data_IF_277715882363
#
_entry.id   IF_277715882363
#
_cell.length_a   1.000
_cell.length_b   1.000
_cell.length_c   1.000
_cell.angle_alpha   90.00
_cell.angle_beta   90.00
_cell.angle_gamma   90.00
#
_symmetry.space_group_name_H-M   'P 1'
#
loop_
_entity.id
_entity.type
_entity.pdbx_description
1 polymer ?
#
# COMPACT_ATOMS: atom_id res chain seq x y z
N UNK A 1 -21.04 37.26 -1.19
CA UNK A 1 -20.53 38.27 -1.60
C UNK A 1 -19.57 39.46 -0.75
N UNK A 2 -18.48 39.38 -1.42
CA UNK A 2 -17.21 40.45 -0.56
C UNK A 2 -17.11 41.01 0.53
N UNK A 3 -15.88 41.11 1.17
CA UNK A 3 -15.33 42.14 1.56
C UNK A 3 -15.14 42.10 3.55
N UNK A 4 -13.25 41.80 3.58
CA UNK A 4 -12.80 42.49 4.42
C UNK A 4 -13.26 43.57 5.06
N UNK A 5 -12.69 44.54 6.08
CA UNK A 5 -11.64 44.66 6.43
C UNK A 5 -11.68 44.68 8.37
N UNK A 6 -9.78 44.81 8.43
CA UNK A 6 -9.76 45.00 9.68
C UNK A 6 -9.25 43.80 10.99
N UNK A 7 -7.99 43.67 11.12
CA UNK A 7 -7.29 43.79 12.08
C UNK A 7 -6.02 44.18 11.91
N UNK A 8 -5.72 45.01 11.72
CA UNK A 8 -4.13 45.61 11.57
C UNK A 8 -3.90 45.89 12.84
N UNK A 9 -3.36 45.07 13.99
CA UNK A 9 -2.40 45.29 15.01
C UNK A 9 -1.27 44.52 15.47
N UNK A 10 -0.25 43.65 15.10
CA UNK A 10 0.38 42.73 15.39
C UNK A 10 1.64 42.79 14.15
N UNK A 11 1.58 44.06 14.09
CA UNK A 11 2.93 43.97 13.16
C UNK A 11 3.41 45.69 13.54
N UNK A 12 3.61 45.94 15.45
CA UNK A 12 3.97 47.22 15.52
C UNK A 12 4.88 47.01 16.36
N UNK A 13 5.90 47.63 16.27
CA UNK A 13 6.98 47.68 17.72
C UNK A 13 8.59 46.53 17.59
N UNK A 14 8.98 47.02 16.35
CA UNK A 14 10.66 46.63 16.32
C UNK A 14 11.54 48.02 16.70
N UNK A 15 11.19 47.98 17.81
CA UNK A 15 12.05 49.30 18.08
C UNK A 15 12.80 48.67 19.42
N UNK A 16 13.68 49.08 20.20
CA UNK A 16 14.89 48.82 21.13
C UNK A 16 15.28 47.59 21.31
N UNK A 17 15.95 46.85 21.16
CA UNK A 17 17.53 46.22 22.08
C UNK A 17 17.40 45.97 22.98
N UNK A 18 16.44 45.06 23.68
CA UNK A 18 16.33 44.15 24.79
C UNK A 18 15.45 42.89 24.88
N UNK A 19 15.83 41.93 23.81
CA UNK A 19 14.79 41.16 23.29
C UNK A 19 15.63 40.03 22.89
N UNK A 20 17.28 40.20 22.33
CA UNK A 20 17.98 39.29 21.77
C UNK A 20 17.86 37.59 22.34
N UNK A 21 17.30 38.11 23.70
CA UNK A 21 17.94 36.85 24.42
C UNK A 21 16.16 35.89 24.76
N UNK A 22 15.45 36.26 24.10
CA UNK A 22 14.07 35.50 23.96
C UNK A 22 14.26 34.36 23.16
N UNK A 23 14.90 35.24 22.08
CA UNK A 23 14.54 33.85 20.71
C UNK A 23 15.93 33.15 20.25
N UNK A 24 16.69 32.67 21.89
CA UNK A 24 17.53 31.62 21.86
C UNK A 24 17.13 30.82 22.39
N UNK A 25 16.06 31.24 23.31
CA UNK A 25 15.17 30.10 24.11
C UNK A 25 14.09 29.27 23.55
N UNK A 26 13.69 29.46 22.60
CA UNK A 26 12.91 28.68 21.46
C UNK A 26 13.53 27.89 20.85
N UNK A 27 14.68 27.82 20.56
CA UNK A 27 15.13 27.17 19.56
C UNK A 27 15.78 25.23 20.30
N UNK A 28 15.79 25.32 21.39
CA UNK A 28 15.77 24.48 21.96
C UNK A 28 15.13 23.28 22.35
N UNK A 29 13.81 24.14 22.47
CA UNK A 29 12.19 23.11 22.78
C UNK A 29 11.89 22.41 21.13
N UNK A 30 12.86 22.66 19.88
CA UNK A 30 12.28 22.33 18.89
C UNK A 30 12.93 21.03 18.45
N UNK A 31 14.40 20.45 19.05
CA UNK A 31 14.88 19.47 18.18
C UNK A 31 14.00 18.42 19.11
N UNK A 32 13.22 18.26 20.04
CA UNK A 32 12.82 16.99 21.01
C UNK A 32 11.50 16.55 20.02
N UNK A 33 10.44 18.12 19.63
CA UNK A 33 9.43 17.55 18.81
C UNK A 33 9.91 16.97 17.60
N UNK A 34 10.72 17.13 16.87
CA UNK A 34 11.12 17.03 15.22
C UNK A 34 11.30 15.34 15.62
N UNK A 35 11.67 14.42 16.31
CA UNK A 35 12.47 13.47 16.70
C UNK A 35 10.97 12.69 16.97
N UNK A 36 10.36 13.86 17.96
CA UNK A 36 8.75 13.13 18.45
C UNK A 36 8.02 12.13 16.65
N UNK A 37 7.77 13.61 16.06
CA UNK A 37 7.09 13.79 14.65
C UNK A 37 7.41 12.18 14.02
N UNK A 38 8.98 12.19 13.41
CA UNK A 38 9.66 11.11 13.12
C UNK A 38 8.98 9.87 13.34
N UNK A 39 9.13 9.95 14.94
CA UNK A 39 8.74 8.09 15.08
C UNK A 39 6.98 7.80 14.75
N UNK A 40 6.13 9.03 15.28
CA UNK A 40 4.66 9.27 14.88
C UNK A 40 4.33 9.01 13.15
N UNK A 41 5.08 9.30 12.49
CA UNK A 41 5.33 9.32 11.08
C UNK A 41 5.57 7.96 10.52
N UNK A 42 6.58 7.21 11.15
CA UNK A 42 6.89 6.06 10.82
C UNK A 42 6.02 5.15 11.39
N UNK A 43 4.93 5.44 12.60
CA UNK A 43 4.37 4.53 12.80
C UNK A 43 3.08 4.26 11.95
N UNK A 44 2.65 5.70 11.50
CA UNK A 44 1.26 6.14 10.85
C UNK A 44 1.87 5.10 9.30
N UNK A 45 2.79 5.36 8.57
CA UNK A 45 3.15 4.66 7.50
C UNK A 45 3.34 2.88 7.49
N UNK A 46 3.91 2.32 8.68
CA UNK A 46 3.93 1.05 9.39
C UNK A 46 2.45 0.62 9.37
N UNK A 47 1.43 1.46 10.12
CA UNK A 47 0.23 1.13 9.80
C UNK A 47 -0.62 0.86 9.08
N UNK A 48 0.05 1.70 7.88
CA UNK A 48 -0.78 1.78 6.53
C UNK A 48 -0.06 0.86 5.55
N UNK A 49 0.96 0.22 6.07
CA UNK A 49 1.86 -0.83 5.12
C UNK A 49 1.39 -1.98 5.90
N UNK A 50 0.72 -2.27 6.80
CA UNK A 50 0.28 -3.68 7.18
C UNK A 50 -1.32 -3.65 6.87
N UNK A 51 -2.07 -2.57 6.44
CA UNK A 51 -3.00 -2.52 5.85
C UNK A 51 -3.63 -2.89 4.63
N UNK A 52 -2.60 -2.29 4.28
CA UNK A 52 -1.86 -3.01 2.64
C UNK A 52 -1.76 -4.40 2.19
N UNK A 53 -0.51 -4.80 3.30
CA UNK A 53 0.10 -5.76 3.14
C UNK A 53 -1.71 -7.20 3.73
N UNK A 54 -2.32 -6.56 4.71
CA UNK A 54 -3.68 -7.52 4.87
C UNK A 54 -4.68 -7.69 3.66
N UNK A 55 -4.73 -6.68 3.14
CA UNK A 55 -5.47 -6.37 1.57
C UNK A 55 -5.01 -7.37 0.79
N UNK A 56 -3.64 -7.12 0.70
CA UNK A 56 -2.95 -8.00 -0.57
C UNK A 56 -2.93 -9.84 -0.05
N UNK A 57 -2.86 -10.09 0.84
CA UNK A 57 -3.48 -11.81 1.54
C UNK A 57 -5.10 -11.64 1.50
N UNK A 58 -5.70 -11.00 1.47
CA UNK A 58 -7.17 -11.20 1.24
C UNK A 58 -7.15 -11.51 0.06
N UNK A 59 -6.47 -10.49 -1.46
CA UNK A 59 -6.73 -10.71 -2.29
C UNK A 59 -6.23 -11.88 -3.10
N UNK A 60 -4.81 -12.21 -2.84
CA UNK A 60 -4.35 -14.01 -2.92
C UNK A 60 -5.40 -14.87 -2.32
N UNK A 61 -6.19 -14.75 -1.38
CA UNK A 61 -7.16 -15.67 -0.71
C UNK A 61 -8.59 -15.54 -1.96
N UNK A 62 -9.00 -14.45 -2.37
CA UNK A 62 -10.10 -14.67 -3.00
C UNK A 62 -9.27 -14.85 -4.35
N UNK A 63 -8.59 -14.69 -4.65
CA UNK A 63 -8.49 -15.57 -6.03
C UNK A 63 -8.08 -17.19 -6.21
N UNK A 64 -7.06 -17.46 -4.89
CA UNK A 64 -7.13 -18.63 -4.86
C UNK A 64 -8.38 -19.70 -4.72
N UNK A 65 -9.38 -18.77 -3.89
CA UNK A 65 -11.29 -19.35 -4.07
C UNK A 65 -11.73 -19.70 -5.04
N UNK A 66 -11.58 -17.79 -6.01
CA UNK A 66 -12.34 -18.19 -7.58
C UNK A 66 -11.78 -19.40 -8.40
N UNK A 67 -10.18 -19.57 -8.36
CA UNK A 67 -9.61 -20.11 -9.25
C UNK A 67 -10.25 -21.92 -8.57
N UNK A 68 -10.28 -22.19 -7.93
CA UNK A 68 -10.80 -23.22 -7.43
C UNK A 68 -12.16 -23.47 -7.90
N UNK A 69 -12.85 -22.59 -7.44
CA UNK A 69 -14.90 -22.39 -8.08
C UNK A 69 -14.85 -22.89 -9.65
N UNK A 70 -13.76 -22.19 -10.37
CA UNK A 70 -13.76 -22.28 -11.86
C UNK A 70 -13.51 -23.45 -12.41
N UNK A 71 -12.24 -24.33 -11.47
CA UNK A 71 -11.44 -26.03 -11.32
C UNK A 71 -13.00 -26.40 -11.71
N UNK A 72 -13.77 -26.72 -10.12
CA UNK A 72 -14.99 -26.95 -9.62
C UNK A 72 -15.98 -26.52 -11.03
N UNK A 73 -16.49 -25.58 -11.41
CA UNK A 73 -17.41 -25.62 -12.47
C UNK A 73 -16.68 -25.76 -13.88
N UNK A 74 -15.59 -26.25 -14.27
CA UNK A 74 -14.81 -27.05 -15.63
C UNK A 74 -15.06 -28.22 -14.93
N UNK A 75 -15.09 -29.20 -14.14
CA UNK A 75 -15.48 -30.54 -13.52
C UNK A 75 -16.71 -30.64 -13.78
N UNK A 76 -17.32 -29.97 -12.86
CA UNK A 76 -19.38 -29.80 -13.05
C UNK A 76 -19.73 -29.94 -14.97
N UNK A 77 -18.84 -28.91 -15.82
CA UNK A 77 -19.57 -29.32 -16.98
C UNK A 77 -19.25 -30.31 -17.93
N UNK A 78 -18.12 -30.73 -17.37
CA UNK A 78 -17.56 -31.58 -17.98
C UNK A 78 -18.54 -33.34 -17.57
N UNK A 79 -19.04 -33.40 -16.54
CA UNK A 79 -19.50 -34.30 -16.08
C UNK A 79 -20.86 -34.77 -16.74
N UNK A 80 -21.43 -33.25 -16.76
CA UNK A 80 -23.15 -33.35 -17.54
C UNK A 80 -22.42 -33.59 -18.99
N UNK A 81 -21.35 -32.90 -19.67
CA UNK A 81 -21.19 -33.60 -21.33
C UNK A 81 -21.07 -34.90 -21.06
N UNK A 82 -20.35 -35.37 -20.33
CA UNK A 82 -20.09 -37.14 -20.16
C UNK A 82 -21.58 -37.52 -20.02
N UNK A 83 -22.61 -36.92 -18.99
CA UNK A 83 -23.38 -37.98 -18.85
C UNK A 83 -24.78 -37.65 -20.20
N UNK A 84 -25.00 -36.17 -20.49
CA UNK A 84 -25.67 -36.31 -22.09
C UNK A 84 -24.66 -37.11 -23.34
N UNK A 85 -23.55 -37.29 -23.11
CA UNK A 85 -22.76 -38.36 -24.11
C UNK A 85 -23.70 -40.10 -23.99
N UNK A 86 -23.85 -39.82 -22.97
CA UNK A 86 -24.15 -41.10 -22.43
C UNK A 86 -25.25 -41.61 -22.71
N UNK A 87 -26.14 -40.68 -22.70
CA UNK A 87 -27.59 -40.71 -22.47
C UNK A 87 -27.99 -40.72 -23.99
N UNK A 88 -27.43 -39.85 -24.87
CA UNK A 88 -27.74 -39.57 -26.77
C UNK A 88 -27.20 -40.99 -27.13
N UNK A 89 -27.29 -41.80 -26.64
CA UNK A 89 -26.56 -42.97 -27.02
C UNK A 89 -25.48 -43.24 -28.52
N UNK A 90 -24.57 -41.82 -28.33
CA UNK A 90 -23.56 -41.66 -29.14
C UNK A 90 -22.28 -42.65 -28.41
N UNK A 91 -22.58 -43.20 -27.55
CA UNK A 91 -21.52 -43.82 -27.04
C UNK A 91 -19.89 -43.16 -26.16
N UNK A 92 -20.23 -43.20 -24.99
CA UNK A 92 -18.86 -42.94 -24.13
C UNK A 92 -17.76 -43.52 -25.14
N UNK A 93 -17.34 -44.17 -25.77
CA UNK A 93 -16.47 -44.82 -26.88
C UNK A 93 -15.47 -44.46 -26.86
N UNK A 94 -14.49 -45.52 -27.86
CA UNK A 94 -13.74 -44.85 -29.10
C UNK A 94 -14.51 -44.09 -30.01
N UNK A 95 -15.64 -44.36 -30.42
CA UNK A 95 -16.12 -44.04 -31.76
C UNK A 95 -16.63 -42.40 -31.30
N UNK A 96 -16.79 -41.78 -30.56
CA UNK A 96 -16.60 -40.80 -30.39
C UNK A 96 -15.92 -39.42 -30.03
N UNK A 97 -14.36 -39.78 -30.62
CA UNK A 97 -13.39 -38.62 -30.06
C UNK A 97 -13.60 -37.08 -30.17
N UNK A 98 -14.74 -36.65 -30.87
CA UNK A 98 -15.01 -35.53 -30.69
C UNK A 98 -15.81 -34.84 -29.48
N UNK A 99 -16.58 -35.87 -28.81
CA UNK A 99 -16.68 -35.90 -27.04
C UNK A 99 -16.00 -35.33 -26.46
N UNK A 100 -14.94 -36.51 -26.26
CA UNK A 100 -13.87 -36.99 -25.64
C UNK A 100 -12.77 -35.48 -25.86
N UNK A 101 -12.70 -35.18 -27.13
CA UNK A 101 -11.77 -33.92 -27.63
C UNK A 101 -12.17 -32.32 -26.80
N UNK A 102 -14.10 -32.51 -26.71
CA UNK A 102 -14.43 -31.35 -26.64
C UNK A 102 -14.29 -30.96 -24.94
N UNK A 103 -14.84 -32.30 -24.20
CA UNK A 103 -14.40 -32.33 -22.42
C UNK A 103 -12.66 -32.53 -22.29
N UNK A 104 -12.01 -32.46 -22.65
CA UNK A 104 -10.37 -32.58 -22.60
C UNK A 104 -10.19 -30.37 -22.95
N UNK A 105 -10.76 -30.04 -23.72
CA UNK A 105 -10.53 -28.77 -24.13
C UNK A 105 -11.26 -27.80 -23.01
N UNK A 106 -12.84 -28.17 -22.53
CA UNK A 106 -13.58 -27.59 -21.60
C UNK A 106 -12.85 -27.98 -19.94
N UNK A 107 -11.89 -28.66 -19.94
CA UNK A 107 -11.02 -28.63 -18.53
C UNK A 107 -10.35 -28.05 -18.96
N UNK A 108 -9.59 -28.07 -19.73
CA UNK A 108 -8.30 -27.15 -20.27
C UNK A 108 -8.37 -25.70 -19.85
N UNK A 109 -9.62 -25.48 -20.84
CA UNK A 109 -10.17 -24.03 -20.58
C UNK A 109 -10.47 -23.50 -19.00
N UNK A 110 -11.08 -24.54 -18.30
CA UNK A 110 -11.49 -24.24 -16.64
C UNK A 110 -10.18 -24.10 -16.21
N UNK A 111 -9.09 -24.94 -16.26
CA UNK A 111 -7.98 -24.86 -15.78
C UNK A 111 -7.06 -23.43 -16.07
N UNK A 112 -6.75 -22.59 -17.42
CA UNK A 112 -6.48 -21.77 -17.92
C UNK A 112 -6.88 -20.71 -17.43
N UNK A 113 -8.34 -20.52 -17.35
CA UNK A 113 -9.10 -19.67 -16.71
C UNK A 113 -8.40 -19.37 -15.40
N UNK A 114 -8.70 -20.34 -14.23
CA UNK A 114 -8.45 -21.05 -12.85
C UNK A 114 -6.72 -20.15 -12.64
N UNK A 115 -5.86 -20.33 -13.21
CA UNK A 115 -4.59 -19.95 -13.45
C UNK A 115 -4.29 -18.63 -13.40
N UNK A 116 -5.22 -18.18 -14.98
CA UNK A 116 -5.25 -16.71 -14.97
C UNK A 116 -6.03 -15.80 -14.03
N UNK A 117 -6.80 -16.17 -13.71
CA UNK A 117 -7.96 -15.55 -12.20
C UNK A 117 -6.49 -15.25 -11.08
N UNK A 118 -6.04 -16.70 -10.76
CA UNK A 118 -4.96 -16.83 -9.71
C UNK A 118 -3.32 -15.53 -10.07
N UNK A 119 -3.40 -15.28 -11.28
CA UNK A 119 -2.54 -14.93 -11.56
C UNK A 119 -2.48 -13.21 -11.75
N UNK A 120 -3.78 -13.23 -11.83
CA UNK A 120 -4.58 -11.67 -12.02
C UNK A 120 -4.61 -10.86 -10.29
N UNK A 121 -4.99 -12.20 -9.32
CA UNK A 121 -4.53 -12.02 -8.01
C UNK A 121 -3.55 -11.47 -7.39
N UNK A 122 -2.64 -12.70 -7.74
CA UNK A 122 -1.10 -12.01 -7.53
C UNK A 122 -0.48 -11.41 -7.65
N UNK A 123 -0.54 -10.53 -8.76
CA UNK A 123 -0.25 -9.27 -9.71
C UNK A 123 -0.90 -8.21 -8.83
N UNK A 124 -1.83 -7.88 -8.07
CA UNK A 124 -3.01 -6.89 -7.30
C UNK A 124 -1.99 -6.99 -6.08
N UNK A 125 -2.02 -8.31 -5.70
CA UNK A 125 -0.99 -8.47 -4.38
C UNK A 125 0.34 -8.10 -4.79
N UNK A 126 0.98 -8.76 -5.27
CA UNK A 126 1.91 -7.95 -5.63
C UNK A 126 2.58 -5.77 -5.39
N UNK A 127 1.63 -5.43 -6.64
CA UNK A 127 1.86 -4.06 -6.46
C UNK A 127 1.06 -3.22 -4.66
N UNK A 128 0.25 -3.99 -4.10
CA UNK A 128 -0.14 -3.82 -2.57
C UNK A 128 1.31 -4.06 -1.92
N UNK A 129 1.81 -4.81 -2.38
CA UNK A 129 3.18 -5.69 -1.38
C UNK A 129 4.10 -4.39 -1.24
N UNK A 130 4.45 -3.97 -3.17
CA UNK A 130 5.59 -3.20 -3.19
C UNK A 130 5.12 -1.34 -2.78
N UNK A 131 3.80 -1.21 -2.91
CA UNK A 131 3.36 -0.26 -1.97
C UNK A 131 4.08 0.18 -0.68
N UNK A 132 3.65 -1.11 0.03
CA UNK A 132 3.72 -1.03 1.64
C UNK A 132 4.85 -1.00 1.75
N UNK A 133 5.95 -1.93 1.15
CA UNK A 133 7.24 -1.59 1.27
C UNK A 133 8.05 -0.26 1.00
N UNK A 134 7.26 0.39 0.04
CA UNK A 134 7.76 1.79 -0.37
C UNK A 134 6.99 2.84 0.30
N UNK A 135 6.21 2.21 1.66
CA UNK A 135 5.72 3.22 2.77
C UNK A 135 6.65 3.09 3.83
N UNK A 136 7.24 1.88 3.92
CA UNK A 136 7.93 1.48 5.14
C UNK A 136 9.08 2.25 4.96
N UNK A 137 9.42 2.34 3.75
CA UNK A 137 10.64 2.94 3.20
C UNK A 137 10.97 4.37 3.45
N UNK A 138 9.60 5.05 2.95
CA UNK A 138 9.18 6.84 3.08
C UNK A 138 9.28 6.76 4.65
N UNK A 139 8.42 6.08 5.25
CA UNK A 139 8.76 6.02 7.22
C UNK A 139 9.42 6.14 7.49
N UNK A 140 11.08 5.43 7.07
CA UNK A 140 11.93 5.55 7.78
C UNK A 140 13.09 6.18 7.61
N UNK A 141 12.32 6.81 5.84
CA UNK A 141 13.25 8.21 5.54
C UNK A 141 13.06 9.36 6.06
N UNK A 142 11.37 9.77 6.25
CA UNK A 142 11.04 10.47 7.54
C UNK A 142 11.83 10.71 8.73
N UNK A 143 11.80 9.52 9.47
CA UNK A 143 12.48 9.40 10.57
C UNK A 143 14.04 9.76 10.87
N UNK A 144 14.80 9.11 9.46
CA UNK A 144 16.00 9.75 9.35
C UNK A 144 15.91 11.43 9.16
N UNK A 145 15.69 11.72 8.41
CA UNK A 145 15.18 13.25 7.87
C UNK A 145 15.38 14.49 9.22
N UNK A 146 13.63 13.81 9.98
CA UNK A 146 13.53 14.62 11.02
C UNK A 146 14.89 14.18 12.37
N UNK A 147 15.47 12.95 12.36
CA UNK A 147 16.58 13.08 13.18
C UNK A 147 17.44 13.83 13.10
N UNK A 148 17.98 14.14 11.43
CA UNK A 148 19.59 14.57 11.17
C UNK A 148 18.89 16.16 11.60
N UNK A 149 17.41 16.56 10.60
CA UNK A 149 17.43 17.78 10.68
C UNK A 149 16.90 18.39 12.02
N UNK A 150 16.55 17.87 12.79
CA UNK A 150 16.88 17.72 14.34
C UNK A 150 17.99 17.91 14.88
N UNK A 151 18.89 17.48 14.37
CA UNK A 151 20.42 17.59 15.04
C UNK A 151 20.86 19.04 14.24
N UNK A 152 20.83 18.65 12.85
CA UNK A 152 21.38 19.91 12.11
C UNK A 152 21.02 21.55 12.45
N UNK A 153 19.65 21.28 13.13
CA UNK A 153 19.36 22.70 13.36
C UNK A 153 19.78 22.88 14.74
N UNK A 154 19.94 22.29 15.85
CA UNK A 154 20.35 22.22 16.61
C UNK A 154 22.02 22.56 16.65
N UNK A 155 23.03 21.72 15.95
CA UNK A 155 24.07 22.41 15.68
C UNK A 155 24.43 23.63 14.55
N UNK A 156 23.17 24.07 13.84
CA UNK A 156 23.70 25.23 12.72
C UNK A 156 23.13 26.63 14.32
N UNK A 157 22.07 25.87 14.87
CA UNK A 157 21.95 27.21 15.96
C UNK A 157 22.82 27.41 16.92
N UNK A 158 23.65 26.51 17.18
CA UNK A 158 25.20 26.66 18.41
C UNK A 158 25.57 27.71 17.51
N UNK A 159 26.07 27.05 16.12
CA UNK A 159 27.60 28.02 15.39
C UNK A 159 26.97 29.54 14.77
N UNK A 160 26.01 29.28 14.79
CA UNK A 160 25.30 31.02 14.85
C UNK A 160 24.52 32.10 15.50
N UNK A 161 24.88 31.08 16.89
CA UNK A 161 25.07 31.63 18.32
C UNK A 161 26.14 32.34 19.03
N UNK A 162 27.37 32.19 17.92
CA UNK A 162 28.13 33.15 18.26
C UNK A 162 28.73 32.81 19.54
N UNK A 163 29.74 31.55 20.21
CA UNK A 163 29.81 30.96 21.57
C UNK A 163 31.58 30.73 21.10
N UNK A 164 32.31 30.60 20.06
CA UNK A 164 33.92 30.48 19.80
C UNK A 164 33.86 31.68 18.28
N UNK A 165 33.56 33.08 18.80
CA UNK A 165 34.33 34.28 18.06
C UNK A 165 35.03 35.12 19.11
#
# INVERSE_FOLDING_TARGET
MAGLPLIGALFGGATASTGSTLGAIGSVVSGVGTIASGVAEKRAADFEAAQMEQKAKEETAASQRDAMQKRREGAILNSRAQALAAASGAGAGTDAPTIVKLMGQTAGEADYNAQTAMYGGYSRAAGLRDSAKARKASGNASLLGSVIGGFGSMAGGLSKSGVFG
#
